data_IF_424146635112
#
_entry.id   IF_424146635112
#
_cell.length_a   1.000
_cell.length_b   1.000
_cell.length_c   1.000
_cell.angle_alpha   90.00
_cell.angle_beta   90.00
_cell.angle_gamma   90.00
#
_symmetry.space_group_name_H-M   'P 1'
#
loop_
_entity.id
_entity.type
_entity.pdbx_description
1 polymer ?
#
# COMPACT_ATOMS: atom_id res chain seq x y z
N UNK A 1 9.25 25.60 -21.32
CA UNK A 1 9.09 25.06 -20.28
C UNK A 1 10.00 25.08 -18.85
N UNK A 2 10.54 25.68 -18.05
CA UNK A 2 11.54 25.41 -17.11
C UNK A 2 11.10 24.37 -15.85
N UNK A 3 11.68 23.52 -16.00
CA UNK A 3 11.36 21.74 -15.05
C UNK A 3 11.77 23.25 -13.49
N UNK A 4 10.70 22.97 -12.89
CA UNK A 4 11.03 23.38 -11.47
C UNK A 4 12.40 22.75 -11.00
N UNK A 5 13.64 24.10 -10.23
CA UNK A 5 14.81 23.68 -9.52
C UNK A 5 14.12 22.69 -8.37
N UNK A 6 15.37 21.22 -8.03
CA UNK A 6 15.15 20.41 -7.02
C UNK A 6 15.45 21.44 -5.79
N UNK A 7 14.54 21.05 -4.84
CA UNK A 7 14.15 21.36 -3.43
C UNK A 7 15.41 20.50 -3.15
N UNK A 8 16.49 21.17 -2.65
CA UNK A 8 17.35 20.72 -1.82
C UNK A 8 17.50 20.46 -0.53
N UNK A 9 16.19 20.58 0.10
CA UNK A 9 16.28 19.99 1.66
C UNK A 9 15.53 18.90 1.94
N UNK A 10 17.17 18.25 2.10
CA UNK A 10 16.62 16.56 3.19
C UNK A 10 15.68 17.49 4.33
N UNK A 11 14.90 16.78 4.32
CA UNK A 11 13.40 17.51 5.50
C UNK A 11 14.39 16.66 6.67
N UNK A 12 15.22 17.03 7.77
CA UNK A 12 15.97 16.62 8.93
C UNK A 12 15.15 15.94 9.79
N UNK A 13 13.63 15.76 9.87
CA UNK A 13 12.96 15.25 10.98
C UNK A 13 11.81 14.90 10.14
N UNK A 14 11.93 14.12 9.30
CA UNK A 14 10.18 13.55 8.50
C UNK A 14 9.50 12.94 10.27
N UNK A 15 8.06 12.85 9.97
CA UNK A 15 7.15 11.66 11.36
C UNK A 15 8.09 10.89 11.01
N UNK A 16 7.89 9.72 12.07
CA UNK A 16 8.51 8.88 12.19
C UNK A 16 7.25 7.81 12.01
N UNK A 17 7.80 6.52 11.82
CA UNK A 17 7.11 5.26 11.27
C UNK A 17 5.68 5.13 12.32
N UNK A 18 5.78 5.36 13.09
CA UNK A 18 5.03 5.67 14.47
C UNK A 18 4.06 6.26 14.69
N UNK A 19 4.26 7.50 14.30
CA UNK A 19 3.31 8.77 13.98
C UNK A 19 2.72 8.78 12.57
N UNK A 20 2.94 8.04 11.83
CA UNK A 20 2.34 7.88 10.38
C UNK A 20 1.89 6.81 10.77
N UNK A 21 1.38 5.94 11.23
CA UNK A 21 0.52 4.56 11.55
C UNK A 21 -0.56 4.75 11.51
N UNK A 22 -1.43 4.53 11.02
CA UNK A 22 -3.04 4.43 11.54
C UNK A 22 -3.25 3.67 13.40
N UNK A 23 -4.34 3.95 14.00
CA UNK A 23 -4.20 3.28 15.19
C UNK A 23 -4.33 1.86 15.62
N UNK A 24 -5.07 1.94 14.53
CA UNK A 24 -6.06 -0.15 14.72
C UNK A 24 -4.81 -0.56 13.78
N UNK A 25 -3.77 -0.20 13.07
CA UNK A 25 -2.66 -1.23 12.66
C UNK A 25 -1.69 -2.11 13.85
N UNK A 26 -1.44 -1.47 14.58
CA UNK A 26 -0.27 -2.09 15.82
C UNK A 26 -1.49 -3.06 16.82
N UNK A 27 -2.86 -2.83 17.19
CA UNK A 27 -3.56 -3.53 17.94
C UNK A 27 -3.85 -4.92 16.95
N UNK A 28 -4.07 -4.58 15.47
CA UNK A 28 -4.28 -6.16 14.48
C UNK A 28 -3.11 -6.89 14.60
N UNK A 29 -2.08 -6.01 14.28
CA UNK A 29 -1.17 -7.03 14.33
C UNK A 29 -0.49 -7.52 15.64
N UNK A 30 -0.43 -7.00 16.49
CA UNK A 30 -0.40 -7.99 17.64
C UNK A 30 -1.32 -8.99 18.10
N UNK A 31 -2.44 -8.57 17.66
CA UNK A 31 -3.46 -9.46 17.49
C UNK A 31 -3.46 -10.84 16.45
N UNK A 32 -3.10 -10.10 15.62
CA UNK A 32 -2.63 -11.63 14.43
C UNK A 32 -1.49 -12.33 15.37
N UNK A 33 -0.51 -12.05 15.20
CA UNK A 33 0.53 -12.56 16.13
C UNK A 33 0.61 -13.65 17.20
N UNK A 34 -1.03 -13.06 18.04
CA UNK A 34 -0.64 -13.65 19.31
C UNK A 34 -1.97 -14.90 18.95
N UNK A 35 -2.82 -14.88 17.95
CA UNK A 35 -3.84 -16.21 17.71
C UNK A 35 -2.86 -16.28 16.58
N UNK A 36 -1.31 -16.50 15.80
CA UNK A 36 -0.92 -17.22 15.14
C UNK A 36 -0.11 -17.87 16.21
N UNK A 37 0.45 -17.66 17.30
CA UNK A 37 1.22 -18.20 18.66
C UNK A 37 0.27 -19.51 19.04
N UNK A 38 -0.91 -19.00 19.34
CA UNK A 38 -1.73 -20.17 19.55
C UNK A 38 -2.29 -21.35 18.97
N UNK A 39 -2.46 -21.17 17.43
CA UNK A 39 -2.53 -22.26 16.82
C UNK A 39 -1.16 -22.61 17.18
N UNK A 40 -0.30 -22.21 16.50
CA UNK A 40 1.60 -23.31 16.57
C UNK A 40 2.00 -23.84 17.58
N UNK A 41 1.58 -23.38 18.57
CA UNK A 41 1.56 -24.07 19.90
C UNK A 41 0.83 -24.96 20.27
N UNK A 42 -1.10 -24.84 19.80
CA UNK A 42 -1.74 -25.35 19.87
C UNK A 42 -1.37 -26.72 19.21
N UNK A 43 -1.00 -26.48 17.39
CA UNK A 43 -0.18 -27.69 16.79
C UNK A 43 0.64 -28.00 17.43
N UNK A 44 1.61 -27.54 18.02
CA UNK A 44 2.65 -28.34 18.25
C UNK A 44 2.53 -29.62 19.60
N UNK A 45 1.83 -28.71 20.54
CA UNK A 45 1.08 -29.79 21.53
C UNK A 45 0.55 -30.97 21.26
N UNK A 46 -0.28 -30.90 20.30
CA UNK A 46 -1.12 -31.82 19.58
C UNK A 46 -0.16 -32.92 19.11
N UNK A 47 0.94 -32.81 18.03
CA UNK A 47 2.09 -33.43 17.65
C UNK A 47 2.97 -34.04 19.34
N UNK A 48 3.66 -33.80 20.15
CA UNK A 48 3.64 -34.04 21.18
C UNK A 48 3.22 -34.59 21.91
N UNK A 49 1.69 -34.82 21.79
CA UNK A 49 0.94 -35.87 22.43
C UNK A 49 0.44 -36.81 22.14
N UNK A 50 0.92 -37.09 20.53
CA UNK A 50 0.86 -38.35 19.83
C UNK A 50 -0.53 -38.96 19.69
N UNK A 51 -1.28 -37.64 19.62
CA UNK A 51 -2.98 -37.65 19.02
C UNK A 51 -2.78 -38.11 17.79
N UNK A 52 -4.07 -39.07 17.55
CA UNK A 52 -3.62 -39.44 16.37
C UNK A 52 -4.13 -38.71 14.89
N UNK A 53 -2.90 -38.70 13.64
CA UNK A 53 -3.06 -37.54 13.09
C UNK A 53 -4.11 -38.22 11.80
N UNK A 54 -4.52 -38.90 12.07
CA UNK A 54 -5.37 -39.45 10.55
C UNK A 54 -6.40 -38.84 9.98
N UNK A 55 -7.13 -37.90 10.55
CA UNK A 55 -8.08 -36.36 9.96
C UNK A 55 -7.40 -35.33 10.22
N UNK A 56 -6.19 -34.69 10.42
CA UNK A 56 -5.26 -33.56 10.66
C UNK A 56 -3.70 -33.99 9.86
N UNK A 57 -3.41 -34.73 10.09
CA UNK A 57 -1.44 -34.98 8.90
C UNK A 57 -1.59 -33.79 8.17
N UNK A 58 -2.61 -34.59 6.90
CA UNK A 58 -2.50 -33.66 5.56
C UNK A 58 -1.94 -32.32 6.20
N UNK A 59 -3.40 -31.87 7.01
CA UNK A 59 -2.87 -30.15 7.57
C UNK A 59 -2.41 -29.18 7.79
N UNK A 60 -1.86 -30.65 9.13
CA UNK A 60 -0.05 -30.22 9.78
C UNK A 60 0.85 -30.40 8.76
N UNK A 61 1.29 -31.32 7.93
CA UNK A 61 2.05 -31.39 7.02
C UNK A 61 2.00 -30.33 5.84
N UNK A 62 1.16 -29.57 5.44
CA UNK A 62 0.70 -28.15 4.72
C UNK A 62 0.87 -27.20 5.48
N UNK A 63 0.81 -27.42 6.72
CA UNK A 63 0.79 -26.16 7.52
C UNK A 63 2.77 -25.98 7.62
N UNK A 64 3.36 -27.14 7.49
CA UNK A 64 4.86 -27.34 7.84
C UNK A 64 5.84 -26.92 6.57
N UNK A 65 5.04 -27.30 5.21
CA UNK A 65 5.61 -26.55 4.25
C UNK A 65 5.48 -25.72 3.25
N UNK A 66 3.64 -24.54 4.11
CA UNK A 66 3.45 -23.63 4.12
C UNK A 66 4.78 -22.65 3.35
N UNK A 67 5.56 -22.33 4.66
CA UNK A 67 6.85 -21.34 4.03
C UNK A 67 7.84 -21.43 2.57
N UNK A 68 7.92 -22.96 2.48
CA UNK A 68 8.31 -22.87 1.59
C UNK A 68 7.39 -22.94 0.27
N UNK A 69 6.52 -23.18 0.04
CA UNK A 69 5.44 -22.85 -0.69
C UNK A 69 5.29 -21.46 -1.32
N UNK A 70 5.26 -20.93 0.05
CA UNK A 70 4.81 -19.10 0.09
C UNK A 70 5.99 -18.58 -0.39
N UNK A 71 7.23 -19.04 -0.31
CA UNK A 71 8.62 -18.74 -0.88
C UNK A 71 8.69 -18.54 -2.20
N UNK A 72 8.42 -19.83 -2.63
CA UNK A 72 8.18 -19.84 -3.97
C UNK A 72 7.61 -19.57 -4.63
N UNK A 73 5.66 -19.16 -4.19
CA UNK A 73 5.28 -18.66 -4.83
C UNK A 73 5.35 -17.10 -5.02
N UNK A 74 5.71 -16.62 -3.52
CA UNK A 74 6.32 -15.14 -4.02
C UNK A 74 7.42 -14.37 -4.53
N UNK A 75 8.13 -15.78 -4.95
CA UNK A 75 9.42 -15.44 -6.31
C UNK A 75 8.56 -15.30 -7.43
N UNK A 76 7.77 -16.54 -7.69
CA UNK A 76 7.13 -16.75 -8.64
C UNK A 76 5.93 -15.60 -9.33
N UNK A 77 5.27 -15.32 -8.58
CA UNK A 77 4.76 -13.33 -8.71
C UNK A 77 5.32 -12.56 -8.95
N UNK A 78 6.76 -12.27 -8.24
CA UNK A 78 7.59 -11.01 -8.84
C UNK A 78 8.26 -11.50 -10.06
N UNK A 79 8.54 -12.72 -10.45
CA UNK A 79 8.87 -12.61 -11.90
C UNK A 79 7.90 -12.66 -13.17
N UNK A 80 6.71 -13.34 -12.69
CA UNK A 80 5.91 -13.35 -13.51
C UNK A 80 5.29 -12.15 -13.81
N UNK A 81 5.30 -10.98 -12.84
CA UNK A 81 4.88 -9.54 -12.99
C UNK A 81 6.17 -8.78 -13.43
N UNK A 82 7.56 -8.79 -13.26
CA UNK A 82 8.48 -8.00 -13.83
C UNK A 82 8.88 -8.37 -15.35
N UNK A 83 8.73 -9.73 -15.50
CA UNK A 83 9.11 -10.41 -16.88
C UNK A 83 8.46 -9.84 -17.57
N UNK A 84 7.32 -9.43 -17.96
CA UNK A 84 6.66 -8.74 -18.61
C UNK A 84 6.67 -6.82 -18.45
N UNK A 85 7.67 -6.40 -17.77
CA UNK A 85 7.28 -4.76 -17.37
C UNK A 85 8.96 -4.13 -18.02
N UNK A 86 8.99 -2.75 -18.14
CA UNK A 86 9.64 -2.24 -18.19
C UNK A 86 9.99 -1.37 -17.07
N UNK A 87 11.52 -2.11 -16.57
CA UNK A 87 12.01 -1.06 -15.53
C UNK A 87 12.48 0.38 -15.99
N UNK A 88 11.59 1.30 -14.82
CA UNK A 88 12.46 3.05 -15.19
C UNK A 88 13.59 3.21 -14.59
N UNK A 89 14.13 4.01 -15.24
CA UNK A 89 15.65 4.08 -14.93
C UNK A 89 15.98 6.01 -15.57
N UNK A 90 17.14 6.17 -15.10
CA UNK A 90 17.46 7.60 -15.69
C UNK A 90 17.37 7.83 -17.20
N UNK A 91 17.80 6.32 -17.85
CA UNK A 91 18.16 6.33 -19.42
C UNK A 91 16.23 5.97 -20.01
N UNK A 92 15.59 5.25 -19.02
CA UNK A 92 14.15 5.07 -19.28
C UNK A 92 12.88 5.69 -18.52
N UNK A 93 11.97 6.62 -19.29
CA UNK A 93 11.13 7.51 -18.42
C UNK A 93 11.85 8.37 -17.69
N UNK A 94 12.98 9.18 -18.07
CA UNK A 94 13.95 9.79 -17.02
C UNK A 94 12.90 10.63 -16.33
N UNK A 95 12.05 11.39 -16.50
CA UNK A 95 11.27 12.65 -16.09
C UNK A 95 10.45 11.87 -14.40
N UNK A 96 9.91 10.50 -14.96
CA UNK A 96 9.29 10.05 -13.87
C UNK A 96 10.41 9.49 -12.69
N UNK A 97 11.54 8.98 -13.47
CA UNK A 97 12.15 8.08 -12.18
C UNK A 97 12.95 9.13 -11.78
N UNK A 98 13.09 10.34 -12.27
CA UNK A 98 13.43 11.65 -11.57
C UNK A 98 12.36 12.31 -10.36
N UNK A 99 11.69 12.14 -10.45
CA UNK A 99 10.25 12.55 -9.86
C UNK A 99 10.38 11.39 -8.54
N UNK A 100 10.41 10.30 -9.22
CA UNK A 100 10.31 8.93 -7.78
C UNK A 100 11.14 9.27 -6.99
N UNK A 101 12.56 9.51 -7.55
CA UNK A 101 13.59 9.28 -6.75
C UNK A 101 13.96 10.18 -6.02
N UNK A 102 13.41 11.55 -6.18
CA UNK A 102 13.65 13.00 -5.58
C UNK A 102 12.57 12.16 -4.37
N UNK A 103 11.37 11.73 -4.22
CA UNK A 103 10.52 11.33 -3.51
C UNK A 103 10.79 10.60 -2.58
N UNK A 104 11.43 9.16 -3.11
CA UNK A 104 12.05 8.07 -2.53
C UNK A 104 13.24 9.07 -1.55
N UNK A 105 13.97 9.86 -1.87
CA UNK A 105 15.04 10.52 -0.73
C UNK A 105 14.66 11.19 0.01
N UNK A 106 13.65 11.99 -0.20
CA UNK A 106 12.41 13.18 0.43
C UNK A 106 12.19 11.78 1.85
N UNK A 107 11.66 10.60 1.21
CA UNK A 107 10.71 9.84 2.37
C UNK A 107 11.80 9.17 2.80
N UNK A 108 13.46 9.33 2.84
CA UNK A 108 14.80 8.93 3.84
C UNK A 108 14.66 7.41 3.09
N UNK A 109 14.30 6.68 2.15
CA UNK A 109 14.92 5.58 1.42
C UNK A 109 16.19 6.37 0.46
N UNK A 110 17.64 4.89 0.56
CA UNK A 110 18.96 5.55 0.15
C UNK A 110 19.74 5.63 1.44
N UNK A 111 19.37 6.46 2.49
CA UNK A 111 19.96 6.73 3.45
C UNK A 111 20.08 6.08 4.70
N UNK A 112 18.61 5.43 4.61
CA UNK A 112 18.05 4.53 5.85
C UNK A 112 18.86 3.17 6.20
N UNK A 113 18.40 2.64 6.64
CA UNK A 113 18.43 1.06 7.20
C UNK A 113 17.43 0.06 7.26
N UNK A 114 17.94 -1.19 6.60
CA UNK A 114 16.89 -2.10 6.65
C UNK A 114 16.00 -2.25 5.21
N UNK A 115 14.61 -1.66 5.13
CA UNK A 115 14.27 -1.70 3.99
C UNK A 115 13.99 -0.39 3.07
N UNK A 116 14.86 0.37 4.42
CA UNK A 116 15.24 2.11 3.48
C UNK A 116 16.68 2.25 3.09
N UNK A 117 17.23 1.53 2.75
CA UNK A 117 18.45 1.26 2.88
C UNK A 117 18.70 1.44 1.43
N UNK A 118 18.23 1.51 0.43
CA UNK A 118 18.49 1.54 -0.83
C UNK A 118 16.86 2.42 -1.88
N UNK A 119 16.56 2.48 -2.74
CA UNK A 119 15.80 3.11 -3.78
C UNK A 119 15.12 1.97 -4.17
N UNK A 120 13.41 1.60 -3.76
CA UNK A 120 13.06 0.60 -4.69
C UNK A 120 13.07 1.07 -5.81
N UNK A 121 13.22 -0.58 -6.67
CA UNK A 121 12.91 -0.33 -8.17
C UNK A 121 10.96 -0.43 -8.57
N UNK A 122 11.63 0.29 -9.39
CA UNK A 122 10.00 0.30 -10.22
C UNK A 122 9.91 0.30 -11.58
N UNK A 123 8.93 -0.52 -11.68
CA UNK A 123 8.46 -0.96 -13.02
C UNK A 123 6.78 -0.75 -13.74
N UNK A 124 7.12 -0.31 -14.91
CA UNK A 124 5.69 -0.11 -15.98
C UNK A 124 5.21 -1.35 -16.53
N UNK A 125 3.83 -1.77 -16.09
CA UNK A 125 3.73 -2.94 -17.10
C UNK A 125 2.03 -2.49 -17.80
N UNK A 126 1.55 -3.60 -18.66
CA UNK A 126 0.26 -2.49 -19.08
C UNK A 126 -0.60 -3.08 -18.34
N UNK A 127 -1.32 -1.63 -18.40
CA UNK A 127 -3.08 -1.91 -17.51
C UNK A 127 -3.90 -2.20 -18.42
N UNK A 128 -4.07 -1.97 -19.13
CA UNK A 128 -5.26 -2.82 -20.35
C UNK A 128 -6.08 -1.81 -20.20
N UNK A 129 -6.25 -0.65 -19.38
CA UNK A 129 -7.36 0.55 -19.52
C UNK A 129 -7.70 0.53 -17.70
N UNK A 130 -7.25 -0.14 -17.41
CA UNK A 130 -7.14 -0.35 -15.20
C UNK A 130 -6.15 0.70 -14.64
N UNK A 131 -6.55 1.44 -14.43
CA UNK A 131 -5.81 2.60 -13.16
C UNK A 131 -5.53 1.48 -11.77
N UNK A 132 -3.97 1.32 -11.63
CA UNK A 132 -3.28 1.00 -10.69
C UNK A 132 -1.95 1.07 -10.43
N UNK A 133 -1.50 1.16 -8.97
CA UNK A 133 -0.09 0.99 -8.67
C UNK A 133 -0.07 0.50 -7.36
N UNK A 134 0.72 -0.37 -7.51
CA UNK A 134 1.03 -1.34 -6.16
C UNK A 134 2.59 -1.70 -5.58
N UNK A 135 2.86 -1.39 -4.61
CA UNK A 135 3.97 -1.81 -4.32
C UNK A 135 4.25 -3.45 -3.58
N UNK A 136 5.14 -3.79 -3.73
CA UNK A 136 5.16 -5.24 -3.12
C UNK A 136 6.68 -5.56 -2.98
N UNK A 137 7.40 -6.69 -2.22
CA UNK A 137 8.48 -7.10 -1.45
C UNK A 137 8.48 -8.48 -1.98
N UNK A 138 9.73 -9.00 -2.60
CA UNK A 138 10.18 -10.47 -2.45
C UNK A 138 11.48 -10.75 -2.15
N UNK A 139 11.97 -9.55 -1.40
CA UNK A 139 13.16 -9.95 -1.38
C UNK A 139 13.05 -9.37 0.21
N UNK A 140 14.11 -10.49 2.08
CA UNK A 140 13.93 -9.77 2.68
C UNK A 140 14.27 -8.34 3.24
N UNK A 141 14.87 -7.67 2.43
CA UNK A 141 15.41 -6.28 2.69
C UNK A 141 14.83 -5.20 1.64
N UNK A 142 14.94 -5.26 0.13
CA UNK A 142 14.57 -4.32 -0.75
C UNK A 142 12.79 -5.03 -1.10
N UNK A 143 11.94 -3.88 -1.55
CA UNK A 143 10.44 -3.58 -2.04
C UNK A 143 10.87 -3.08 -3.68
N UNK A 144 9.56 -3.42 -4.16
CA UNK A 144 9.57 -3.00 -5.21
C UNK A 144 8.30 -2.14 -5.59
N UNK A 145 8.28 -1.31 -6.67
CA UNK A 145 7.07 -0.64 -6.89
C UNK A 145 6.46 -1.79 -8.58
N UNK A 146 5.01 -1.36 -8.73
CA UNK A 146 4.62 -1.75 -9.79
C UNK A 146 3.44 -0.86 -10.25
N UNK A 147 3.36 0.06 -11.37
CA UNK A 147 3.27 1.02 -12.10
C UNK A 147 2.07 0.18 -13.21
N UNK A 148 0.65 0.61 -13.69
CA UNK A 148 0.38 0.35 -14.57
C UNK A 148 0.57 1.54 -15.66
N UNK A 149 0.61 1.19 -16.81
CA UNK A 149 0.83 2.34 -17.99
C UNK A 149 -0.04 3.03 -17.80
N UNK A 150 -1.59 3.08 -17.80
CA UNK A 150 -2.52 3.72 -17.34
C UNK A 150 -2.67 5.24 -16.90
N UNK A 151 -1.74 4.80 -15.41
CA UNK A 151 -1.15 5.74 -14.48
C UNK A 151 -0.23 6.36 -14.82
N UNK A 152 0.47 6.04 -15.66
CA UNK A 152 1.74 6.87 -16.31
C UNK A 152 1.32 7.41 -17.13
N UNK A 153 0.89 7.13 -18.27
CA UNK A 153 -0.52 8.34 -18.75
C UNK A 153 -1.07 9.59 -18.17
N UNK A 154 -1.25 8.96 -17.21
CA UNK A 154 -1.39 10.92 -16.67
C UNK A 154 -0.64 12.11 -16.29
N UNK A 155 1.02 11.45 -16.16
CA UNK A 155 1.96 12.25 -16.24
C UNK A 155 2.37 12.41 -17.74
N UNK A 156 2.42 11.79 -18.60
CA UNK A 156 3.20 12.00 -19.71
C UNK A 156 2.18 12.44 -21.20
N UNK A 157 0.65 12.08 -21.12
CA UNK A 157 -0.56 12.36 -21.53
C UNK A 157 -1.09 13.25 -21.16
N UNK A 158 -1.50 13.46 -20.06
CA UNK A 158 -2.10 14.57 -19.19
C UNK A 158 -1.49 15.45 -18.55
N UNK A 159 0.08 15.58 -18.53
CA UNK A 159 0.67 16.58 -17.88
C UNK A 159 0.64 16.44 -16.18
N UNK A 160 0.53 15.54 -15.47
CA UNK A 160 -0.25 15.34 -14.67
C UNK A 160 0.50 14.96 -13.64
N UNK A 161 1.88 14.93 -13.48
CA UNK A 161 2.93 14.41 -12.55
C UNK A 161 2.75 14.47 -11.34
N UNK A 162 2.09 15.54 -11.07
CA UNK A 162 1.54 15.29 -9.34
C UNK A 162 0.48 14.18 -8.70
N UNK A 163 0.01 14.24 -9.51
CA UNK A 163 -1.28 12.95 -9.30
C UNK A 163 -0.58 11.62 -9.02
N UNK A 164 0.92 11.22 -10.03
CA UNK A 164 1.91 10.34 -9.99
C UNK A 164 2.49 10.38 -8.73
N UNK A 165 3.27 11.76 -8.39
CA UNK A 165 4.21 11.70 -7.47
C UNK A 165 3.14 11.38 -6.08
N UNK A 166 1.75 11.83 -5.73
CA UNK A 166 1.19 11.57 -4.57
C UNK A 166 0.45 9.81 -4.76
N UNK A 167 0.04 9.54 -5.76
CA UNK A 167 0.22 7.59 -6.02
C UNK A 167 1.40 6.97 -5.43
N UNK A 168 2.50 7.27 -6.09
CA UNK A 168 3.84 6.63 -5.66
C UNK A 168 4.39 6.94 -4.31
N UNK A 169 4.38 7.42 -3.67
CA UNK A 169 4.00 8.34 -2.36
C UNK A 169 3.40 7.91 -1.79
N UNK A 170 1.82 7.07 -2.17
CA UNK A 170 1.21 5.91 -1.05
C UNK A 170 2.14 4.59 -1.00
N UNK A 171 2.57 3.96 -2.12
CA UNK A 171 3.05 3.24 -2.22
C UNK A 171 4.79 2.88 -1.60
N UNK A 172 5.34 4.00 -2.06
CA UNK A 172 6.24 4.07 -1.10
C UNK A 172 6.12 4.04 0.50
N UNK A 173 4.81 4.77 0.38
CA UNK A 173 4.55 4.36 2.39
C UNK A 173 4.37 3.04 2.80
N UNK A 174 3.49 2.36 1.61
CA UNK A 174 3.38 1.07 1.93
C UNK A 174 4.87 0.29 2.36
N UNK A 175 6.13 0.59 1.67
CA UNK A 175 7.46 -0.24 1.83
C UNK A 175 7.69 0.93 3.15
N UNK A 176 7.94 1.98 3.67
CA UNK A 176 8.34 2.87 4.35
C UNK A 176 7.45 2.18 5.72
N UNK A 177 5.98 2.10 6.02
CA UNK A 177 5.43 1.22 7.04
C UNK A 177 5.64 0.08 7.14
N UNK A 178 6.57 -0.67 5.89
CA UNK A 178 6.67 -2.20 6.40
C UNK A 178 5.37 -2.89 6.09
N UNK A 179 4.48 -2.26 5.20
CA UNK A 179 2.84 -3.15 4.69
C UNK A 179 3.35 -4.14 4.25
N UNK A 180 4.27 -3.99 3.01
CA UNK A 180 5.40 -5.52 2.72
C UNK A 180 5.76 -5.87 3.32
N UNK A 181 6.05 -6.25 4.55
CA UNK A 181 6.90 -7.23 5.05
C UNK A 181 7.06 -8.52 4.91
N UNK A 182 7.60 -9.50 4.63
CA UNK A 182 7.56 -11.22 4.27
C UNK A 182 6.87 -11.70 5.62
N UNK A 183 7.23 -11.35 6.41
CA UNK A 183 7.13 -12.10 7.84
C UNK A 183 5.79 -11.69 8.15
N UNK A 184 5.21 -10.86 7.28
CA UNK A 184 3.20 -10.67 7.63
C UNK A 184 2.70 -11.78 6.90
N UNK A 185 3.66 -12.19 6.08
CA UNK A 185 2.70 -13.33 5.21
C UNK A 185 2.44 -14.62 6.69
N UNK A 186 3.54 -14.39 7.57
CA UNK A 186 2.67 -15.62 8.54
C UNK A 186 1.83 -15.72 9.45
N UNK A 187 1.32 -14.34 9.94
CA UNK A 187 0.21 -14.04 10.50
C UNK A 187 -0.80 -13.56 9.49
N UNK A 188 -0.91 -13.68 8.39
CA UNK A 188 -1.74 -13.41 7.29
C UNK A 188 -3.39 -14.72 7.05
N UNK A 189 -2.81 -15.83 7.42
CA UNK A 189 -3.63 -17.45 7.76
C UNK A 189 -4.70 -16.85 8.33
N UNK A 190 -4.09 -17.12 9.63
CA UNK A 190 -4.91 -16.58 10.84
C UNK A 190 -5.88 -15.47 11.05
N UNK A 191 -5.56 -14.27 10.26
CA UNK A 191 -6.07 -13.36 9.74
C UNK A 191 -7.50 -13.13 8.72
N UNK A 192 -6.97 -14.20 7.90
CA UNK A 192 -8.19 -14.08 6.56
C UNK A 192 -9.31 -15.19 7.26
N UNK A 193 -8.45 -16.51 7.90
CA UNK A 193 -9.69 -17.47 8.50
C UNK A 193 -10.79 -16.73 9.22
N UNK A 194 -10.77 -15.85 10.19
CA UNK A 194 -11.13 -14.73 11.45
C UNK A 194 -11.71 -13.77 10.51
N UNK A 195 -11.59 -13.36 9.28
CA UNK A 195 -12.23 -12.00 8.47
C UNK A 195 -11.49 -11.15 9.04
N UNK A 196 -10.42 -10.47 9.99
CA UNK A 196 -9.39 -9.48 9.89
C UNK A 196 -8.91 -8.86 9.32
N UNK A 197 -8.06 -9.73 8.40
CA UNK A 197 -7.41 -9.25 6.81
C UNK A 197 -7.69 -7.85 6.63
N UNK A 198 -9.51 -7.93 6.05
CA UNK A 198 -9.76 -6.50 5.36
C UNK A 198 -9.81 -5.19 6.83
N UNK A 199 -9.69 -5.65 7.91
CA UNK A 199 -9.58 -4.57 8.85
C UNK A 199 -8.03 -3.62 8.39
N UNK A 200 -6.75 -4.82 8.66
CA UNK A 200 -5.50 -4.40 8.98
C UNK A 200 -5.25 -3.86 7.48
N UNK A 201 -5.66 -4.40 6.42
CA UNK A 201 -5.56 -3.65 4.93
C UNK A 201 -6.29 -2.22 5.07
N UNK A 202 -7.47 -1.96 5.57
CA UNK A 202 -8.03 -0.55 5.49
C UNK A 202 -7.15 0.53 6.15
N UNK A 203 -6.66 0.03 7.57
CA UNK A 203 -5.64 0.94 8.49
C UNK A 203 -4.36 1.45 7.68
N UNK A 204 -3.94 -0.13 7.27
CA UNK A 204 -2.84 0.24 6.17
C UNK A 204 -2.69 1.16 4.95
N UNK A 205 -3.84 0.92 4.32
CA UNK A 205 -4.62 2.06 3.33
C UNK A 205 -4.21 3.25 3.82
N UNK A 206 -4.79 3.93 5.10
CA UNK A 206 -5.04 5.38 5.76
C UNK A 206 -3.43 5.64 6.23
N UNK A 207 -3.30 4.74 6.84
CA UNK A 207 -1.50 5.11 6.97
C UNK A 207 -0.88 5.48 5.33
N UNK A 208 -0.78 4.63 4.17
CA UNK A 208 -0.34 4.78 3.31
C UNK A 208 -0.80 6.37 2.95
N UNK A 209 -2.19 6.43 3.11
CA UNK A 209 -2.43 7.78 1.96
C UNK A 209 -2.40 9.20 3.14
N UNK A 210 -1.71 8.96 4.73
CA UNK A 210 -1.60 9.92 5.41
C UNK A 210 -0.05 10.22 5.41
N UNK A 211 1.13 8.68 4.52
CA UNK A 211 2.34 9.02 4.37
C UNK A 211 2.57 10.41 3.58
N UNK A 212 1.91 9.51 2.12
CA UNK A 212 1.68 9.92 0.99
C UNK A 212 1.18 11.96 1.10
N UNK A 213 0.33 12.17 1.64
CA UNK A 213 -0.74 13.63 1.87
C UNK A 213 0.64 14.22 2.66
N UNK A 214 1.63 13.61 3.41
CA UNK A 214 2.85 14.55 4.42
C UNK A 214 4.33 14.87 2.96
N UNK A 215 4.12 14.21 1.96
CA UNK A 215 5.17 14.08 1.22
C UNK A 215 4.52 14.99 -0.25
N UNK A 216 3.35 15.27 -0.17
CA UNK A 216 2.57 15.70 -1.69
C UNK A 216 1.38 15.98 -1.28
N UNK A 217 1.03 17.18 -0.08
CA UNK A 217 -0.05 17.24 0.51
C UNK A 217 -1.17 17.91 -0.95
N UNK A 218 -0.15 18.57 -2.10
CA UNK A 218 -1.55 19.57 -2.76
C UNK A 218 -1.70 18.38 -3.81
N UNK A 219 -0.88 17.04 -4.08
CA UNK A 219 -1.55 16.20 -4.92
C UNK A 219 -2.61 15.50 -4.46
N UNK A 220 -2.59 15.47 -3.16
CA UNK A 220 -3.98 14.11 -2.08
C UNK A 220 -4.95 14.05 -3.15
N UNK A 221 -5.47 15.24 -3.48
CA UNK A 221 -6.90 15.34 -4.13
C UNK A 221 -7.00 14.34 -5.34
N UNK A 222 -5.90 14.57 -6.57
CA UNK A 222 -5.70 13.54 -7.84
C UNK A 222 -5.66 12.67 -7.97
N UNK A 223 -5.61 12.01 -6.27
CA UNK A 223 -6.00 10.89 -6.26
C UNK A 223 -7.50 10.27 -6.93
N UNK A 224 -8.46 11.55 -7.19
CA UNK A 224 -9.89 11.14 -8.13
C UNK A 224 -9.76 10.45 -9.23
N UNK A 225 -8.42 10.51 -9.77
CA UNK A 225 -8.05 9.92 -11.24
C UNK A 225 -8.25 8.38 -11.08
N UNK A 226 -7.91 8.16 -10.07
CA UNK A 226 -7.83 6.32 -10.08
C UNK A 226 -9.47 6.32 -9.85
N UNK A 227 -10.57 6.83 -9.32
CA UNK A 227 -11.93 6.65 -9.71
C UNK A 227 -12.64 7.03 -10.59
N UNK A 228 -12.02 7.90 -11.21
CA UNK A 228 -13.04 8.49 -12.37
C UNK A 228 -11.60 8.07 -13.67
N UNK A 229 -10.66 7.18 -14.14
CA UNK A 229 -9.81 7.23 -14.47
C UNK A 229 -9.07 8.15 -15.46
N UNK A 230 -7.87 8.27 -16.29
CA UNK A 230 -7.18 8.80 -16.67
C UNK A 230 -7.71 10.21 -17.86
N UNK A 231 -8.85 9.66 -18.42
CA UNK A 231 -9.21 10.80 -19.54
C UNK A 231 -9.77 11.43 -18.52
N UNK A 232 -10.55 11.19 -17.45
CA UNK A 232 -12.21 11.65 -16.99
C UNK A 232 -11.34 12.60 -16.00
N UNK A 233 -10.25 13.07 -15.03
CA UNK A 233 -10.08 12.95 -13.74
C UNK A 233 -9.92 14.86 -13.85
N UNK A 234 -9.19 15.15 -14.70
CA UNK A 234 -9.56 16.66 -15.56
C UNK A 234 -10.81 17.25 -15.34
N UNK A 235 -11.76 16.30 -15.24
CA UNK A 235 -13.54 16.97 -15.76
C UNK A 235 -14.09 16.78 -14.23
N UNK A 236 -13.40 16.02 -13.32
CA UNK A 236 -14.38 15.78 -11.98
C UNK A 236 -14.11 17.39 -11.08
N UNK A 237 -15.17 17.75 -10.78
CA UNK A 237 -15.19 18.78 -9.38
C UNK A 237 -15.10 18.20 -8.19
N UNK A 238 -14.19 17.64 -7.44
CA UNK A 238 -13.67 17.20 -6.48
C UNK A 238 -14.60 17.97 -5.28
N UNK A 239 -14.40 19.09 -5.47
CA UNK A 239 -15.25 19.35 -4.18
C UNK A 239 -16.89 18.95 -4.24
N UNK A 240 -17.69 19.15 -5.22
CA UNK A 240 -18.50 18.84 -5.68
C UNK A 240 -19.15 16.99 -5.28
N UNK A 241 -17.86 16.29 -5.79
CA UNK A 241 -17.29 15.23 -5.43
C UNK A 241 -17.70 15.19 -3.87
N UNK A 242 -16.57 15.60 -3.15
CA UNK A 242 -16.85 15.17 -1.94
C UNK A 242 -17.78 16.25 -1.12
N UNK A 243 -18.64 17.19 -1.49
CA UNK A 243 -20.01 17.59 -1.32
C UNK A 243 -20.97 15.94 -1.40
N UNK A 244 -20.84 15.43 -2.45
CA UNK A 244 -21.72 13.69 -2.76
C UNK A 244 -22.01 12.78 -1.64
N UNK A 245 -19.98 12.57 -1.34
CA UNK A 245 -19.96 11.95 -0.06
C UNK A 245 -20.27 12.33 1.02
N UNK A 246 -20.43 13.40 1.38
CA UNK A 246 -21.11 14.18 2.47
C UNK A 246 -22.48 14.24 2.45
N UNK A 247 -23.40 13.65 1.75
CA UNK A 247 -25.14 13.63 1.37
C UNK A 247 -24.98 11.87 1.45
N UNK A 248 -24.33 10.99 1.47
CA UNK A 248 -24.83 9.53 1.96
C UNK A 248 -24.69 9.40 3.48
N UNK A 249 -24.13 10.39 4.06
CA UNK A 249 -24.29 10.37 5.48
C UNK A 249 -24.26 9.65 6.28
N UNK A 250 -22.93 9.02 6.19
CA UNK A 250 -21.91 7.45 6.72
C UNK A 250 -23.11 6.38 6.79
N UNK A 251 -23.94 5.68 6.09
CA UNK A 251 -25.01 5.10 5.91
C UNK A 251 -25.10 3.62 6.11
N UNK A 252 -25.76 3.15 6.86
CA UNK A 252 -25.60 1.87 6.72
C UNK A 252 -24.84 0.72 5.80
N UNK A 253 -25.21 1.01 4.61
CA UNK A 253 -25.37 0.45 3.18
C UNK A 253 -23.86 0.94 2.97
N UNK A 254 -23.01 2.14 3.00
CA UNK A 254 -21.75 2.66 3.08
C UNK A 254 -20.56 1.63 3.86
N UNK A 255 -21.35 1.65 5.27
CA UNK A 255 -20.16 1.00 6.21
C UNK A 255 -20.11 -0.64 5.49
N UNK A 256 -21.44 -0.91 5.48
CA UNK A 256 -21.74 -2.15 5.08
C UNK A 256 -20.70 -2.91 3.87
N UNK A 257 -20.69 -2.01 2.73
CA UNK A 257 -19.63 -2.14 1.61
C UNK A 257 -18.40 -1.66 2.39
N UNK A 258 -17.97 -0.85 2.51
CA UNK A 258 -16.98 -1.04 3.36
C UNK A 258 -16.44 -1.88 4.11
N UNK A 259 -17.20 -2.62 4.81
CA UNK A 259 -16.91 -3.63 5.99
C UNK A 259 -16.08 -4.77 5.16
N UNK A 260 -17.36 -5.42 3.89
CA UNK A 260 -17.21 -6.25 2.70
C UNK A 260 -15.88 -6.09 1.55
N UNK A 261 -15.40 -4.71 1.59
CA UNK A 261 -14.29 -4.51 0.84
C UNK A 261 -12.95 -5.01 1.15
N UNK A 262 -12.08 -5.61 0.45
CA UNK A 262 -10.74 -5.95 0.16
C UNK A 262 -10.19 -5.04 1.39
N UNK A 263 -9.94 -3.44 0.70
CA UNK A 263 -9.90 -2.25 1.20
C UNK A 263 -10.84 -1.00 1.44
N UNK A 264 -10.38 -0.41 2.10
CA UNK A 264 -10.70 1.27 2.27
C UNK A 264 -11.88 1.87 0.92
N UNK A 265 -12.85 2.22 0.98
CA UNK A 265 -13.23 2.60 -0.27
C UNK A 265 -13.42 4.18 -0.47
N UNK A 266 -13.05 4.29 -1.59
CA UNK A 266 -12.63 5.71 -2.42
C UNK A 266 -13.62 6.65 -1.78
N UNK A 267 -14.69 6.13 -1.24
CA UNK A 267 -15.69 7.67 -0.71
C UNK A 267 -15.15 7.91 0.45
N UNK A 268 -14.37 6.79 1.39
CA UNK A 268 -13.95 6.93 3.05
C UNK A 268 -12.33 7.62 2.87
N UNK A 269 -11.75 6.91 1.90
CA UNK A 269 -9.91 7.70 1.54
C UNK A 269 -10.34 9.17 1.18
N UNK A 270 -10.95 9.31 -0.12
CA UNK A 270 -11.55 10.51 -0.34
C UNK A 270 -11.76 11.99 1.07
N UNK A 271 -12.99 11.18 1.79
CA UNK A 271 -13.12 11.61 2.74
C UNK A 271 -11.72 12.39 3.74
N UNK A 272 -11.37 11.07 4.23
CA UNK A 272 -10.10 11.16 4.49
C UNK A 272 -9.02 12.63 4.01
N UNK A 273 -8.88 12.53 2.95
CA UNK A 273 -8.10 13.23 2.56
C UNK A 273 -8.77 14.46 2.23
N UNK A 274 -10.17 14.72 1.95
CA UNK A 274 -10.24 16.11 1.62
C UNK A 274 -10.33 16.96 3.18
N UNK A 275 -10.08 16.22 4.70
CA UNK A 275 -9.78 16.81 5.96
C UNK A 275 -8.51 16.82 6.18
N UNK A 276 -7.51 16.20 5.60
CA UNK A 276 -6.29 16.09 5.23
C UNK A 276 -5.92 18.07 4.90
N UNK A 277 -6.52 18.71 3.92
CA UNK A 277 -6.13 19.88 3.69
C UNK A 277 -6.73 21.10 4.92
N UNK A 278 -7.18 20.68 5.01
CA UNK A 278 -8.00 21.38 6.80
C UNK A 278 -7.01 21.31 7.87
N UNK A 279 -6.84 20.22 8.25
CA UNK A 279 -6.26 19.65 9.32
C UNK A 279 -4.98 18.99 9.57
N UNK A 280 -4.07 19.05 8.12
CA UNK A 280 -3.15 18.52 7.93
C UNK A 280 -2.92 16.97 7.82
N UNK A 281 -2.04 15.91 7.79
CA UNK A 281 -1.43 14.68 7.95
C UNK A 281 -2.22 13.70 8.43
N UNK A 282 -2.32 14.36 9.80
CA UNK A 282 -2.60 13.37 10.97
C UNK A 282 -4.59 12.49 11.18
N UNK A 283 -4.44 12.99 9.68
CA UNK A 283 -6.06 12.29 9.91
C UNK A 283 -5.91 10.87 9.47
N UNK A 284 -6.54 10.06 10.39
CA UNK A 284 -6.82 8.58 10.84
C UNK A 284 -8.18 8.18 9.68
N UNK A 285 -8.79 8.64 9.20
CA UNK A 285 -9.91 8.05 8.64
C UNK A 285 -10.64 7.23 9.29
N UNK A 286 -11.80 6.33 8.69
CA UNK A 286 -12.81 5.75 9.41
C UNK A 286 -12.71 4.83 9.23
N UNK A 287 -12.69 3.35 10.11
CA UNK A 287 -12.78 2.10 9.58
C UNK A 287 -13.75 1.53 9.37
N UNK A 288 -14.91 2.15 9.76
CA UNK A 288 -16.40 1.88 9.68
C UNK A 288 -17.57 2.74 9.64
#
# INVERSE_FOLDING_TARGET
MTLPTPSTAIRPTGPTVSELRHRAELPMLVLGIVLTAIVVTGALVFILVGLPLDEWAFGVLIGLFAPVMSFIYIRYLYWSKIANGVEVTDEQFPELYAVYRELALEMGFGAGTGRMSGIPQIYVINGNGTMNAYAAKCQLQRGYVVVYSDLVDLAYVHGDFGALRFIMGHELGHIKCGHVNLWRSGIQPILVLLRLSPTLSRAQEYTADRTASYYAPEDAMRMIALFSGKNLASRVDVDAYIRSVDRHKNGFWLRLSNFLAGHAVGFRRMKALSLVRTQGWNVQGKML
#
